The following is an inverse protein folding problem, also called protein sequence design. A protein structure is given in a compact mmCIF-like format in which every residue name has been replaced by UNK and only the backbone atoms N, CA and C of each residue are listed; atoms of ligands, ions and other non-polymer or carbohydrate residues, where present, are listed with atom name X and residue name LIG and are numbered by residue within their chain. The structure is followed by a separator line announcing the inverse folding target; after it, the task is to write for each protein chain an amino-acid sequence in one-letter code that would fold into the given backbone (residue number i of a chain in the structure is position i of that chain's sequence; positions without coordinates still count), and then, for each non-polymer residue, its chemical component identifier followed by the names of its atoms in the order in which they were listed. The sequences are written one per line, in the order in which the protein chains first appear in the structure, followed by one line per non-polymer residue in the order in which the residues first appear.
data_IF_689258958323
#
_entry.id   IF_689258958323
#
_cell.length_a   1.000
_cell.length_b   1.000
_cell.length_c   1.000
_cell.angle_alpha   90.00
_cell.angle_beta   90.00
_cell.angle_gamma   90.00
#
_symmetry.space_group_name_H-M   'P 1'
#
loop_
_entity.id
_entity.type
_entity.pdbx_description
1 polymer ?
#
# COMPACT_ATOMS: atom_id res chain seq x y z
N UNK A 1 -8.32 4.40 10.16
CA UNK A 1 -8.45 3.95 11.61
C UNK A 1 -6.92 3.46 11.58
N UNK A 2 -6.70 2.98 13.11
CA UNK A 2 -5.43 2.45 13.20
C UNK A 2 -6.01 0.57 12.83
N UNK A 3 -6.58 0.42 13.24
CA UNK A 3 -7.19 -1.25 12.69
C UNK A 3 -6.90 -1.47 11.29
N UNK A 4 -7.65 -0.14 10.17
CA UNK A 4 -6.72 -0.29 8.68
C UNK A 4 -5.46 -0.99 8.50
N UNK A 5 -4.57 -0.08 9.44
CA UNK A 5 -3.20 -0.20 9.62
C UNK A 5 -2.66 -1.91 10.06
N UNK A 6 -3.28 -1.95 11.30
CA UNK A 6 -2.98 -3.20 11.60
C UNK A 6 -3.62 -4.74 10.71
N UNK A 7 -4.25 -4.58 9.86
CA UNK A 7 -4.74 -5.40 9.06
C UNK A 7 -3.57 -5.47 7.53
N UNK A 8 -3.25 -4.61 7.90
CA UNK A 8 -2.27 -4.43 6.19
C UNK A 8 -0.49 -4.50 6.99
N UNK A 9 -0.12 -6.03 5.91
CA UNK A 9 1.25 -6.75 6.37
C UNK A 9 2.67 -5.20 6.23
N UNK A 10 2.25 -4.50 5.72
CA UNK A 10 2.98 -3.23 5.48
C UNK A 10 3.17 -2.68 6.38
N UNK A 11 2.02 -2.03 7.50
CA UNK A 11 1.88 -1.02 8.28
C UNK A 11 1.62 -1.55 9.29
N UNK A 12 2.56 -0.96 10.83
CA UNK A 12 2.90 -1.28 11.96
C UNK A 12 1.39 -0.56 12.73
N UNK A 13 1.46 -0.91 14.58
CA UNK A 13 0.70 -0.39 15.00
C UNK A 13 0.78 0.65 15.22
N UNK A 14 1.85 1.25 15.40
CA UNK A 14 1.98 2.96 15.59
C UNK A 14 1.49 3.91 14.37
N UNK A 15 0.72 3.07 13.15
CA UNK A 15 0.58 3.77 11.66
C UNK A 15 1.25 4.09 11.03
N UNK A 16 3.17 3.51 11.19
CA UNK A 16 3.70 3.80 10.25
C UNK A 16 4.16 2.82 9.49
N UNK A 17 4.86 2.95 8.50
CA UNK A 17 5.21 1.75 7.62
C UNK A 17 6.38 1.11 8.15
N UNK A 18 6.84 -0.16 8.34
CA UNK A 18 7.63 -1.05 8.47
C UNK A 18 8.70 -0.62 7.54
N UNK A 19 9.62 -0.85 8.30
CA UNK A 19 11.50 -0.98 7.72
C UNK A 19 11.62 -1.81 6.28
N UNK A 20 11.49 -0.84 5.16
CA UNK A 20 11.77 -1.52 3.64
C UNK A 20 10.18 -1.49 3.10
N UNK A 21 8.89 -1.39 3.40
CA UNK A 21 7.87 -1.13 2.98
C UNK A 21 7.73 0.63 2.23
N UNK A 22 7.40 0.50 1.20
CA UNK A 22 6.93 1.62 0.52
C UNK A 22 5.82 2.11 0.17
N UNK A 23 4.92 1.64 0.42
CA UNK A 23 3.38 1.34 0.36
C UNK A 23 2.55 0.24 1.82
N UNK A 24 1.49 1.18 1.56
CA UNK A 24 0.95 -0.12 2.33
C UNK A 24 -0.59 -0.09 1.73
N UNK A 25 -1.25 0.67 2.02
CA UNK A 25 -2.46 0.63 1.14
C UNK A 25 -2.76 1.74 -0.56
N UNK A 26 -3.40 1.11 -1.21
CA UNK A 26 -3.67 1.63 -2.62
C UNK A 26 -3.83 0.45 -3.89
N UNK A 27 -4.68 1.06 -4.77
CA UNK A 27 -4.24 0.39 -5.83
C UNK A 27 -2.45 -0.06 -6.85
N UNK A 28 -2.30 1.18 -6.57
CA UNK A 28 -0.61 0.87 -6.64
C UNK A 28 0.25 0.37 -5.71
N UNK A 29 -0.05 -0.30 -4.32
CA UNK A 29 0.75 -0.75 -3.96
C UNK A 29 0.81 -2.27 -3.83
N UNK A 30 1.60 -3.06 -3.77
CA UNK A 30 1.59 -4.77 -3.99
C UNK A 30 3.00 -5.52 -3.50
N UNK A 31 2.90 -6.14 -2.25
CA UNK A 31 3.94 -6.42 -1.54
C UNK A 31 5.14 -5.20 -0.69
N UNK A 32 4.16 -4.38 -0.18
CA UNK A 32 4.55 -3.25 0.51
C UNK A 32 5.53 -2.39 -0.69
N UNK A 33 5.66 -2.96 -1.92
CA UNK A 33 6.28 -2.07 -3.07
C UNK A 33 5.28 -0.89 -4.00
N UNK A 34 5.62 -0.20 -4.60
CA UNK A 34 5.12 0.45 -5.36
C UNK A 34 5.15 -0.26 -6.84
N UNK A 35 3.58 -0.70 -7.36
CA UNK A 35 3.62 -1.08 -8.72
C UNK A 35 5.29 -0.73 -9.70
N UNK A 36 5.45 -1.56 -10.90
CA UNK A 36 6.23 -1.04 -11.96
C UNK A 36 6.00 0.63 -12.61
N UNK A 37 6.76 1.18 -12.69
CA UNK A 37 6.47 2.31 -13.81
C UNK A 37 5.85 2.14 -14.92
N UNK A 38 4.48 2.55 -15.41
CA UNK A 38 3.89 2.51 -16.24
C UNK A 38 2.66 1.53 -16.12
N UNK A 39 2.45 0.57 -15.06
CA UNK A 39 1.58 -0.19 -14.64
C UNK A 39 0.26 0.42 -14.39
N UNK A 40 -0.83 0.35 -14.97
CA UNK A 40 -2.10 0.88 -14.82
C UNK A 40 -2.45 -0.01 -13.16
N UNK A 41 -2.91 0.96 -12.28
CA UNK A 41 -3.58 0.71 -11.11
C UNK A 41 -5.06 1.22 -11.36
N UNK A 42 -5.59 1.88 -11.76
CA UNK A 42 -6.77 2.37 -11.98
C UNK A 42 -6.84 2.56 -13.33
N UNK A 43 -8.25 1.58 -13.99
CA UNK A 43 -8.72 1.63 -15.44
C UNK A 43 -9.94 2.94 -15.12
N UNK A 44 -9.44 3.46 -16.63
CA UNK A 44 -10.60 4.25 -16.89
C UNK A 44 -12.22 4.15 -16.56
N UNK A 45 -12.51 4.86 -15.86
CA UNK A 45 -14.14 4.33 -15.99
C UNK A 45 -14.89 5.61 -17.08
N UNK A 46 -15.85 4.31 -18.15
CA UNK A 46 -16.28 5.06 -19.32
C UNK A 46 -17.74 6.09 -18.93
#
# INVERSE_FOLDING_TARGET
STESCLQDPCCSSDCVLKPGAQCAFGLCCKNCQFLKTGTVCREEKN
#
